data_IF_054036775279
#
_entry.id   IF_054036775279
#
_cell.length_a   1.000
_cell.length_b   1.000
_cell.length_c   1.000
_cell.angle_alpha   90.00
_cell.angle_beta   90.00
_cell.angle_gamma   90.00
#
_symmetry.space_group_name_H-M   'P 1'
#
loop_
_entity.id
_entity.type
_entity.pdbx_description
1 polymer ?
#
# COMPACT_ATOMS: atom_id res chain seq x y z
N UNK A 1 6.54 1.89 13.44
CA UNK A 1 5.51 0.75 12.38
C UNK A 1 5.33 1.62 11.22
N UNK A 2 5.43 0.56 10.40
CA UNK A 2 4.86 0.94 8.74
C UNK A 2 3.71 -0.34 8.12
N UNK A 3 3.07 0.57 7.33
CA UNK A 3 2.70 0.10 5.99
C UNK A 3 3.44 -0.37 5.02
N UNK A 4 3.58 -1.58 3.66
CA UNK A 4 4.37 -1.56 2.92
C UNK A 4 4.11 -0.44 1.65
N UNK A 5 5.03 -0.05 0.89
CA UNK A 5 4.92 0.99 -0.27
C UNK A 5 4.64 -0.07 -1.28
N UNK A 6 4.73 0.43 -2.73
CA UNK A 6 5.27 -0.10 -3.96
C UNK A 6 6.57 -0.31 -4.12
N UNK A 7 7.32 0.74 -3.15
CA UNK A 7 9.12 0.51 -3.94
C UNK A 7 9.91 -0.43 -2.54
N UNK A 8 8.67 -1.44 -1.97
CA UNK A 8 9.83 -2.25 -1.06
C UNK A 8 10.62 -3.49 -1.36
N UNK A 9 11.36 -3.93 -0.57
CA UNK A 9 12.18 -5.33 -1.40
C UNK A 9 11.03 -6.63 -0.92
N UNK A 10 10.20 -6.87 -1.26
CA UNK A 10 9.40 -7.99 -1.24
C UNK A 10 10.15 -9.45 -0.87
N UNK A 11 11.25 -9.53 -1.46
CA UNK A 11 11.92 -10.79 -1.35
C UNK A 11 12.13 -10.58 0.25
N UNK A 12 13.46 -9.56 0.75
CA UNK A 12 13.58 -9.41 2.14
C UNK A 12 12.62 -9.01 2.56
N UNK A 13 11.52 -8.30 2.36
CA UNK A 13 10.31 -8.22 3.48
C UNK A 13 9.68 -9.62 4.27
N UNK A 14 9.37 -10.28 2.96
CA UNK A 14 8.47 -11.76 3.27
C UNK A 14 9.48 -12.87 3.62
N UNK A 15 10.65 -12.05 4.21
CA UNK A 15 11.43 -13.66 4.60
C UNK A 15 11.45 -13.19 6.03
N UNK A 16 10.99 -12.42 6.37
CA UNK A 16 11.01 -12.32 8.07
C UNK A 16 9.67 -13.29 8.18
N UNK A 17 10.17 -13.69 9.35
CA UNK A 17 9.17 -14.20 10.64
C UNK A 17 7.73 -13.58 10.37
N UNK A 18 6.19 -14.58 10.27
CA UNK A 18 5.26 -13.58 10.90
C UNK A 18 4.90 -13.98 12.33
N UNK A 19 4.69 -12.40 13.11
CA UNK A 19 4.29 -12.64 13.88
C UNK A 19 3.20 -12.15 14.55
N UNK A 20 2.82 -12.23 15.98
CA UNK A 20 1.36 -11.69 16.51
C UNK A 20 1.85 -10.66 16.93
N UNK A 21 1.16 -9.70 16.70
CA UNK A 21 1.58 -8.09 17.25
C UNK A 21 0.23 -7.58 17.75
N UNK A 22 -0.11 -7.08 18.81
CA UNK A 22 -1.09 -6.34 18.92
C UNK A 22 -2.83 -6.63 18.48
N UNK A 23 -2.83 -8.16 17.91
CA UNK A 23 -4.08 -8.38 17.54
C UNK A 23 -4.02 -8.99 16.21
N UNK A 24 -2.53 -8.56 15.59
CA UNK A 24 -2.55 -8.83 14.11
C UNK A 24 -1.16 -9.26 13.83
N UNK A 25 -1.02 -9.70 12.76
CA UNK A 25 0.41 -10.22 11.71
C UNK A 25 1.16 -8.89 11.62
N UNK A 26 2.40 -9.09 11.85
CA UNK A 26 3.79 -8.16 11.59
C UNK A 26 4.79 -9.12 11.07
N UNK A 27 5.42 -8.31 10.62
CA UNK A 27 7.26 -8.69 10.61
C UNK A 27 7.91 -7.35 11.25
N UNK A 28 8.64 -8.25 12.25
CA UNK A 28 9.66 -7.67 13.00
C UNK A 28 10.79 -7.70 12.46
N UNK A 29 11.29 -6.18 11.56
CA UNK A 29 12.64 -6.07 11.20
C UNK A 29 13.51 -5.83 12.04
N UNK A 30 13.27 -5.29 12.94
CA UNK A 30 14.06 -5.08 14.24
C UNK A 30 13.23 -4.62 15.79
N UNK A 31 13.89 -4.53 16.62
CA UNK A 31 13.17 -4.31 17.60
C UNK A 31 11.87 -3.09 18.07
N UNK A 32 12.42 -2.12 17.01
CA UNK A 32 11.99 -0.68 16.71
C UNK A 32 11.36 -0.53 15.20
N UNK A 33 11.50 -1.48 14.52
CA UNK A 33 10.88 -1.20 12.89
C UNK A 33 9.61 -2.61 12.71
N UNK A 34 8.64 -2.19 12.82
CA UNK A 34 7.80 -3.14 12.74
C UNK A 34 6.88 -3.07 11.40
N UNK A 35 7.10 -4.35 10.60
CA UNK A 35 6.17 -3.49 9.19
C UNK A 35 4.48 -4.86 10.15
N UNK A 36 3.51 -3.45 9.61
CA UNK A 36 1.85 -4.33 9.66
C UNK A 36 1.98 -4.61 8.67
N UNK A 37 1.17 -6.04 8.89
CA UNK A 37 0.61 -6.89 7.47
C UNK A 37 -0.11 -6.48 6.94
N UNK A 38 -0.64 -6.51 5.65
CA UNK A 38 -2.19 -6.28 5.23
C UNK A 38 -3.43 -6.68 5.58
N UNK A 39 -4.50 -6.27 5.58
CA UNK A 39 -5.47 -6.81 6.18
C UNK A 39 -5.51 -6.85 7.44
N UNK A 40 -4.79 -6.52 8.85
CA UNK A 40 -4.89 -6.72 9.85
C UNK A 40 -5.49 -5.70 10.29
N UNK A 41 -5.60 -5.39 11.55
CA UNK A 41 -6.50 -4.63 12.75
C UNK A 41 -5.68 -4.77 13.85
N UNK A 42 -5.77 -3.75 14.26
CA UNK A 42 -4.46 -3.59 15.39
C UNK A 42 -4.99 -2.85 16.60
N UNK A 43 -4.69 -3.03 17.82
CA UNK A 43 -5.53 -2.80 19.17
C UNK A 43 -4.36 -1.70 19.70
N UNK A 44 -4.03 -0.53 19.20
CA UNK A 44 -2.91 0.37 19.78
C UNK A 44 -3.59 1.41 20.53
N UNK A 45 -3.15 1.31 21.50
CA UNK A 45 -3.33 2.63 22.62
C UNK A 45 -4.85 2.78 23.00
N UNK A 46 -5.30 1.65 22.65
CA UNK A 46 -7.10 1.67 22.76
C UNK A 46 -7.58 1.80 21.60
N UNK A 47 -7.03 2.20 20.48
CA UNK A 47 -7.82 2.42 19.21
C UNK A 47 -7.35 1.41 18.43
N UNK A 48 -8.72 0.99 17.40
CA UNK A 48 -8.44 -0.19 16.76
C UNK A 48 -7.80 0.91 14.97
N UNK A 49 -7.08 0.01 14.52
CA UNK A 49 -6.16 0.59 13.43
C UNK A 49 -5.96 -0.68 12.37
N UNK A 50 -7.08 -0.40 11.49
CA UNK A 50 -6.88 -1.34 10.17
C UNK A 50 -5.67 -0.59 9.56
N UNK A 51 -5.11 -1.42 8.54
CA UNK A 51 -3.68 -1.22 8.02
C UNK A 51 -3.54 -2.18 6.45
N UNK A 52 -3.43 -1.71 5.40
CA UNK A 52 -3.60 -2.24 4.16
C UNK A 52 -2.45 -1.45 3.42
N UNK A 53 -1.26 -2.03 2.90
CA UNK A 53 -0.04 -1.54 1.94
C UNK A 53 -0.64 -2.06 0.94
N UNK A 54 0.96 -1.73 -0.12
CA UNK A 54 0.79 -1.89 -1.45
C UNK A 54 0.40 -0.49 -2.25
N UNK A 55 0.64 -0.64 -3.56
CA UNK A 55 0.23 0.43 -4.62
C UNK A 55 0.80 0.28 -5.71
N UNK A 56 -0.17 0.20 -7.21
CA UNK A 56 0.73 0.28 -8.16
C UNK A 56 1.84 1.39 -9.11
N UNK A 57 2.80 1.24 -9.60
CA UNK A 57 4.06 1.69 -9.97
C UNK A 57 3.14 2.54 -10.43
N UNK A 58 3.63 3.97 -11.05
CA UNK A 58 3.40 4.66 -11.98
C UNK A 58 4.45 4.73 -12.79
N UNK A 59 5.45 4.37 -12.63
CA UNK A 59 6.72 4.86 -13.27
C UNK A 59 7.56 3.63 -13.91
N UNK A 60 6.67 2.98 -14.75
CA UNK A 60 6.64 2.02 -15.85
C UNK A 60 6.18 2.01 -17.08
N UNK A 61 6.45 3.34 -17.62
CA UNK A 61 5.64 3.71 -19.39
C UNK A 61 6.58 2.73 -20.06
N UNK A 62 7.63 1.70 -19.87
CA UNK A 62 8.52 1.21 -20.79
C UNK A 62 8.66 -0.38 -19.99
N UNK A 63 7.50 -0.09 -19.25
CA UNK A 63 7.54 -1.90 -18.74
C UNK A 63 8.20 -2.55 -17.77
N UNK A 64 8.08 -3.85 -17.37
CA UNK A 64 8.92 -4.35 -16.44
C UNK A 64 10.16 -5.27 -16.97
N UNK A 65 11.53 -5.20 -17.20
CA UNK A 65 12.44 -5.88 -17.28
C UNK A 65 13.02 -6.80 -16.61
N UNK A 66 13.32 -8.27 -17.14
CA UNK A 66 13.76 -9.52 -16.39
C UNK A 66 15.55 -9.39 -16.56
N UNK A 67 16.47 -9.56 -15.34
CA UNK A 67 17.67 -9.22 -15.83
C UNK A 67 17.96 -10.45 -16.35
N UNK A 68 17.51 -11.57 -15.84
CA UNK A 68 18.40 -12.94 -16.98
C UNK A 68 17.68 -12.93 -18.46
N UNK A 69 16.81 -11.82 -19.01
CA UNK A 69 16.54 -12.16 -20.60
C UNK A 69 17.84 -11.65 -21.71
N UNK A 70 17.99 -12.17 -22.15
CA UNK A 70 19.73 -12.73 -23.26
C UNK A 70 19.76 -11.14 -23.78
N UNK A 71 18.59 -10.58 -23.98
CA UNK A 71 18.47 -9.20 -24.50
C UNK A 71 18.09 -8.01 -23.34
N UNK A 72 18.13 -8.12 -22.14
CA UNK A 72 18.29 -7.39 -21.16
C UNK A 72 18.47 -6.23 -21.55
N UNK A 73 20.25 -5.96 -21.83
CA UNK A 73 20.69 -4.42 -22.20
C UNK A 73 20.61 -3.70 -22.91
N UNK A 74 19.73 -4.24 -24.79
CA UNK A 74 19.57 -4.16 -25.78
C UNK A 74 18.34 -3.56 -25.35
N UNK A 75 16.92 -3.98 -24.82
CA UNK A 75 15.66 -3.64 -24.24
C UNK A 75 16.14 -2.43 -23.40
N UNK A 76 17.00 -2.47 -22.02
CA UNK A 76 17.10 -1.15 -21.56
C UNK A 76 18.09 0.01 -22.22
N UNK A 77 18.65 0.22 -23.11
CA UNK A 77 19.18 0.71 -24.18
C UNK A 77 18.38 1.52 -25.00
N UNK A 78 17.22 0.88 -25.56
CA UNK A 78 16.32 1.19 -26.16
C UNK A 78 15.02 2.09 -25.17
N UNK A 79 15.05 1.72 -24.27
CA UNK A 79 14.27 2.10 -23.41
C UNK A 79 14.54 3.48 -22.63
N UNK A 80 16.08 3.57 -22.60
CA UNK A 80 16.52 4.80 -22.25
C UNK A 80 16.67 6.09 -23.61
N UNK A 81 17.05 5.83 -24.97
CA UNK A 81 17.15 6.86 -25.82
C UNK A 81 15.75 7.05 -26.20
N UNK A 82 14.86 6.12 -25.92
CA UNK A 82 13.58 6.90 -25.89
C UNK A 82 12.64 7.83 -24.62
N UNK A 83 13.70 7.67 -23.56
CA UNK A 83 12.91 8.05 -21.94
C UNK A 83 12.14 7.65 -21.38
N UNK A 84 12.01 6.34 -21.91
CA UNK A 84 10.54 5.51 -20.95
C UNK A 84 11.00 4.87 -19.57
N UNK A 85 10.31 4.99 -18.87
CA UNK A 85 10.66 4.84 -17.37
C UNK A 85 10.34 3.31 -17.36
N UNK A 86 11.02 2.80 -16.32
CA UNK A 86 11.24 1.26 -16.63
C UNK A 86 11.74 0.55 -14.94
N UNK A 87 11.04 -0.59 -14.93
CA UNK A 87 11.89 -1.34 -13.68
C UNK A 87 12.59 -2.23 -13.72
N UNK A 88 13.00 -2.87 -13.20
CA UNK A 88 13.92 -4.69 -13.29
C UNK A 88 13.29 -5.60 -12.08
N UNK A 89 12.52 -6.52 -12.66
CA UNK A 89 12.01 -7.68 -11.11
C UNK A 89 12.90 -8.10 -10.50
N UNK A 90 12.15 -8.73 -9.16
CA UNK A 90 13.39 -8.72 -8.19
C UNK A 90 14.42 -7.76 -7.59
N UNK A 91 14.33 -6.60 -8.29
CA UNK A 91 15.57 -5.51 -8.20
C UNK A 91 15.41 -4.29 -7.56
N UNK A 92 14.16 -3.44 -8.57
CA UNK A 92 13.63 -2.31 -8.37
C UNK A 92 11.90 -2.03 -8.37
N UNK A 93 11.64 -3.65 -8.91
CA UNK A 93 9.94 -3.60 -8.70
C UNK A 93 9.87 -5.21 -8.68
N UNK A 94 8.27 -5.18 -8.06
CA UNK A 94 7.95 -6.90 -7.85
C UNK A 94 6.46 -7.01 -7.94
N UNK A 95 5.95 -8.18 -8.16
CA UNK A 95 4.76 -8.57 -8.16
C UNK A 95 4.20 -8.13 -6.90
N UNK A 96 4.63 -8.19 -6.06
CA UNK A 96 4.10 -8.25 -4.65
C UNK A 96 3.64 -6.32 -4.44
N UNK A 97 4.10 -5.62 -5.15
CA UNK A 97 3.71 -4.20 -4.69
C UNK A 97 2.02 -3.78 -4.55
N UNK A 98 1.33 -5.24 -5.13
CA UNK A 98 -0.08 -5.05 -5.30
C UNK A 98 -0.25 -6.37 -4.56
N UNK A 99 -1.64 -6.50 -4.19
CA UNK A 99 -1.66 -7.13 -2.96
C UNK A 99 -2.33 -8.85 -3.62
N UNK A 100 -2.85 -9.90 -3.30
CA UNK A 100 -3.15 -11.01 -3.67
C UNK A 100 -4.49 -11.16 -3.45
N UNK A 101 -5.25 -12.42 -3.72
CA UNK A 101 -6.61 -12.42 -3.33
C UNK A 101 -6.87 -12.87 -2.14
N UNK A 102 -6.20 -13.50 -1.20
CA UNK A 102 -6.21 -14.22 -0.11
C UNK A 102 -5.82 -13.16 1.17
N UNK A 103 -5.15 -12.10 0.72
CA UNK A 103 -4.82 -10.54 1.74
C UNK A 103 -5.88 -9.85 1.50
N UNK A 104 -6.69 -9.76 0.22
CA UNK A 104 -7.91 -8.99 0.44
C UNK A 104 -8.89 -9.44 0.72
N UNK A 105 -9.13 -10.82 1.04
CA UNK A 105 -10.43 -11.50 1.88
C UNK A 105 -9.45 -11.63 3.32
N UNK A 106 -8.27 -11.50 3.21
CA UNK A 106 -7.95 -11.66 5.00
C UNK A 106 -8.58 -10.38 5.50
N UNK A 107 -8.37 -9.17 4.77
CA UNK A 107 -9.21 -7.80 5.50
C UNK A 107 -10.00 -7.80 5.30
N UNK A 108 -10.82 -8.12 4.87
CA UNK A 108 -12.50 -8.53 4.58
C UNK A 108 -12.66 -9.00 6.06
N UNK A 109 -12.15 -10.31 5.98
CA UNK A 109 -12.54 -11.19 7.09
C UNK A 109 -12.58 -10.49 8.85
N UNK A 110 -11.37 -9.91 8.66
CA UNK A 110 -10.85 -9.44 9.82
C UNK A 110 -11.59 -7.85 10.48
N UNK A 111 -11.81 -7.20 9.43
CA UNK A 111 -13.03 -6.38 9.78
C UNK A 111 -14.53 -6.52 9.88
N UNK A 112 -15.08 -7.92 9.26
CA UNK A 112 -16.27 -8.22 9.65
C UNK A 112 -15.95 -8.47 11.33
N UNK A 113 -15.07 -9.73 11.48
CA UNK A 113 -14.83 -9.70 13.06
C UNK A 113 -14.95 -8.50 13.81
N UNK A 114 -14.71 -7.84 13.38
CA UNK A 114 -14.70 -6.34 14.32
C UNK A 114 -15.97 -5.53 13.82
N UNK A 115 -16.96 -5.98 13.40
CA UNK A 115 -18.05 -5.43 12.80
C UNK A 115 -18.17 -4.43 12.01
N UNK A 116 -16.85 -4.28 11.37
CA UNK A 116 -17.16 -3.14 10.27
C UNK A 116 -16.75 -1.85 10.82
N UNK A 117 -16.02 -1.94 12.12
CA UNK A 117 -15.95 -0.71 12.64
C UNK A 117 -14.49 -0.45 13.54
N UNK A 118 -13.53 0.82 12.44
CA UNK A 118 -12.22 0.68 13.60
C UNK A 118 -12.11 2.49 13.78
N UNK A 119 -11.03 2.41 14.66
CA UNK A 119 -10.92 4.08 14.49
C UNK A 119 -10.14 4.94 13.73
N UNK A 120 -9.11 4.06 13.00
CA UNK A 120 -8.28 4.54 11.81
C UNK A 120 -8.03 3.45 10.91
N UNK A 121 -7.90 3.64 9.69
CA UNK A 121 -7.60 3.10 8.46
C UNK A 121 -5.75 4.04 8.05
N UNK A 122 -5.17 3.15 7.75
CA UNK A 122 -3.39 3.33 7.45
C UNK A 122 -3.16 2.69 6.48
N UNK A 123 -3.44 3.51 4.72
CA UNK A 123 -3.44 2.49 3.92
C UNK A 123 -1.87 2.88 3.46
N UNK A 124 -1.27 2.69 2.07
CA UNK A 124 -0.01 2.88 1.25
C UNK A 124 -1.25 3.47 0.03
N UNK A 125 -1.76 3.15 -0.45
CA UNK A 125 -2.53 4.15 -1.33
C UNK A 125 -4.67 4.30 -0.65
N UNK A 126 -4.82 4.81 -1.34
CA UNK A 126 -6.62 5.17 -1.18
C UNK A 126 -7.43 4.56 -2.22
N UNK A 127 -9.08 5.01 -1.98
CA UNK A 127 -9.93 4.45 -2.63
C UNK A 127 -10.06 5.29 -3.47
N UNK A 128 -10.35 4.32 -4.54
CA UNK A 128 -10.97 4.93 -6.04
C UNK A 128 -11.66 6.17 -5.91
N UNK A 129 -12.63 6.53 -5.30
CA UNK A 129 -13.39 7.79 -5.38
C UNK A 129 -12.23 9.15 -4.65
N UNK A 130 -11.45 8.50 -3.88
CA UNK A 130 -10.34 9.78 -3.11
C UNK A 130 -9.26 9.85 -4.02
N UNK A 131 -8.70 8.89 -4.94
CA UNK A 131 -7.81 9.08 -5.94
C UNK A 131 -8.67 10.12 -6.72
N UNK A 132 -9.24 9.85 -7.20
CA UNK A 132 -10.31 10.48 -8.25
C UNK A 132 -10.39 12.21 -7.53
N UNK A 133 -10.78 12.69 -6.46
CA UNK A 133 -10.46 13.88 -6.20
C UNK A 133 -9.25 14.37 -6.10
N UNK A 134 -8.29 13.51 -5.67
CA UNK A 134 -6.78 14.66 -5.07
C UNK A 134 -5.93 14.25 -6.83
N UNK A 135 -6.46 13.22 -8.08
CA UNK A 135 -5.84 13.43 -9.32
C UNK A 135 -6.58 14.03 -10.46
N UNK A 136 -7.67 14.83 -10.02
CA UNK A 136 -8.71 14.91 -11.14
C UNK A 136 -8.47 14.46 -12.37
N UNK A 137 -8.84 12.72 -11.93
CA UNK A 137 -8.91 11.84 -13.36
C UNK A 137 -7.64 11.64 -14.40
N UNK A 138 -6.33 11.93 -13.38
CA UNK A 138 -5.04 11.83 -13.75
C UNK A 138 -4.55 10.60 -13.95
N UNK A 139 -5.31 9.70 -12.55
CA UNK A 139 -4.09 8.46 -11.86
C UNK A 139 -5.48 7.35 -12.25
N UNK A 140 -4.67 6.42 -12.87
CA UNK A 140 -5.46 5.26 -13.75
C UNK A 140 -5.65 4.46 -12.39
N UNK A 141 -7.04 3.80 -12.51
CA UNK A 141 -7.16 2.94 -10.82
C UNK A 141 -7.31 1.38 -11.53
N UNK A 142 -7.21 1.04 -10.33
CA UNK A 142 -6.45 -0.49 -10.30
C UNK A 142 -7.37 -1.09 -9.23
N UNK A 143 -7.38 -2.86 -9.30
CA UNK A 143 -8.07 -3.76 -8.13
C UNK A 143 -7.75 -3.38 -6.90
N UNK A 144 -7.03 -2.54 -6.46
CA UNK A 144 -6.62 -2.53 -5.06
C UNK A 144 -7.28 -1.22 -4.92
N UNK A 145 -7.40 0.23 -6.08
CA UNK A 145 -8.17 1.45 -5.35
C UNK A 145 -10.18 0.64 -5.44
N UNK A 146 -9.98 -0.07 -6.43
CA UNK A 146 -11.65 -1.02 -6.20
C UNK A 146 -11.71 -1.68 -4.81
N UNK A 147 -10.76 -2.06 -4.32
CA UNK A 147 -11.25 -3.07 -3.36
C UNK A 147 -11.07 -1.91 -2.25
N UNK A 148 -10.41 -0.78 -1.97
CA UNK A 148 -10.23 -0.16 -1.11
C UNK A 148 -11.62 0.79 -0.94
N UNK A 149 -11.98 1.22 -2.25
CA UNK A 149 -13.43 1.77 -2.55
C UNK A 149 -14.51 0.83 -1.83
N UNK A 150 -14.35 -0.41 -1.53
CA UNK A 150 -15.72 -1.30 -0.76
C UNK A 150 -15.52 -1.14 0.13
N UNK A 151 -13.96 -1.11 0.75
CA UNK A 151 -13.71 -0.85 2.24
C UNK A 151 -14.12 0.73 2.95
N UNK A 152 -13.97 2.00 1.91
CA UNK A 152 -14.75 2.75 2.26
C UNK A 152 -16.43 3.24 2.28
N UNK A 153 -16.94 2.36 1.39
CA UNK A 153 -18.45 2.20 1.86
C UNK A 153 -18.97 1.31 2.68
N UNK A 154 -18.31 0.29 2.96
CA UNK A 154 -18.68 -0.68 4.11
C UNK A 154 -18.21 -0.26 5.32
N UNK A 155 -17.25 -0.25 5.91
CA UNK A 155 -16.68 0.07 6.84
C UNK A 155 -16.76 1.58 7.69
N UNK A 156 -16.78 1.54 9.37
CA UNK A 156 -17.16 2.85 9.87
C UNK A 156 -15.74 3.37 10.06
N UNK A 157 -15.05 4.39 9.29
CA UNK A 157 -13.75 4.68 10.74
C UNK A 157 -13.68 6.25 10.55
N UNK A 158 -12.91 6.70 11.70
CA UNK A 158 -13.11 8.26 11.90
C UNK A 158 -12.25 9.06 10.92
N UNK A 159 -10.70 8.27 10.89
CA UNK A 159 -10.04 8.81 9.99
C UNK A 159 -9.35 7.38 9.47
N UNK A 160 -9.00 8.21 7.47
CA UNK A 160 -8.16 7.46 6.88
C UNK A 160 -6.92 7.96 6.39
N UNK A 161 -5.81 7.23 6.65
CA UNK A 161 -4.40 8.05 6.15
C UNK A 161 -3.46 7.26 5.38
N UNK A 162 -3.12 7.95 4.08
CA UNK A 162 -2.23 7.56 3.33
C UNK A 162 -1.73 7.90 2.67
N UNK A 163 -0.68 7.70 2.01
CA UNK A 163 0.70 8.07 1.12
C UNK A 163 0.33 8.24 -0.18
N UNK A 164 1.43 7.54 -1.11
CA UNK A 164 1.80 7.36 -2.23
C UNK A 164 1.75 8.38 -3.26
N UNK A 165 1.13 9.59 -3.29
CA UNK A 165 1.06 10.31 -4.19
C UNK A 165 2.08 11.83 -4.30
N UNK A 166 3.03 11.76 -3.00
CA UNK A 166 4.03 12.21 -2.66
C UNK A 166 3.49 14.23 -2.25
N UNK A 167 2.30 14.24 -1.66
CA UNK A 167 1.87 15.22 -1.28
C UNK A 167 1.20 15.50 -0.26
N UNK A 168 0.71 16.34 0.85
CA UNK A 168 0.43 17.00 2.11
C UNK A 168 -1.25 17.18 1.73
N UNK A 169 -2.18 16.25 1.76
CA UNK A 169 -3.62 17.05 1.36
C UNK A 169 -5.01 17.05 2.40
N UNK A 170 -5.20 17.59 2.91
CA UNK A 170 -7.15 16.84 3.53
C UNK A 170 -7.95 16.94 2.31
N UNK A 171 -7.92 15.71 1.74
CA UNK A 171 -9.04 14.94 1.02
C UNK A 171 -10.31 15.73 1.69
N UNK A 172 -10.68 15.48 2.31
CA UNK A 172 -11.97 15.53 3.17
C UNK A 172 -11.92 15.71 4.63
N UNK A 173 -12.61 15.41 5.20
CA UNK A 173 -13.12 15.93 6.94
C UNK A 173 -12.36 14.45 7.60
N UNK A 174 -12.59 13.30 6.40
CA UNK A 174 -11.98 11.99 7.11
C UNK A 174 -10.91 11.65 6.32
N UNK A 175 -10.17 11.65 5.23
CA UNK A 175 -9.49 11.54 4.08
C UNK A 175 -8.25 12.51 4.20
N UNK A 176 -7.05 11.78 5.06
CA UNK A 176 -5.73 12.54 4.69
C UNK A 176 -4.65 11.84 3.83
N UNK A 177 -3.99 12.87 3.24
CA UNK A 177 -2.96 12.18 2.21
C UNK A 177 -1.61 12.82 2.94
N UNK A 178 -0.60 12.00 3.12
CA UNK A 178 0.55 12.00 4.04
C UNK A 178 1.53 12.14 3.55
N UNK A 179 2.49 12.97 2.93
CA UNK A 179 4.32 12.85 2.29
C UNK A 179 5.04 12.90 3.89
N UNK A 180 5.01 14.67 3.70
CA UNK A 180 6.29 14.76 4.90
C UNK A 180 5.52 15.54 6.07
N UNK A 181 4.41 15.35 6.45
CA UNK A 181 3.57 15.85 7.39
C UNK A 181 3.65 14.65 8.37
N UNK A 182 3.69 14.89 9.98
CA UNK A 182 3.60 14.62 11.04
C UNK A 182 2.39 14.87 12.04
N UNK A 183 1.79 14.24 11.86
CA UNK A 183 0.28 14.29 12.47
C UNK A 183 -0.15 14.29 13.71
N UNK A 184 -0.90 14.07 14.88
CA UNK A 184 -0.96 13.49 16.25
C UNK A 184 -2.48 13.09 15.98
N UNK A 185 -2.63 11.73 16.06
CA UNK A 185 -3.94 10.88 16.48
C UNK A 185 -4.22 10.63 17.87
N UNK A 186 -5.33 11.30 18.43
CA UNK A 186 -5.40 11.22 19.23
C UNK A 186 -7.19 11.28 19.73
#
# INVERSE_FOLDING_TARGET
MFVDGNHENFDRLNNYPVEEWNGGKVHKIRPSVIHLMRGQVFTIAGKKIFTFGGAKSHDISGGILEYDDPDFYKKRMALEENFKSYRVNHYSWWEQELPSEEEMMEGITNLQAYGNEVDFIVSHCCAASTQALIGGGKYKRDYLNEYLEKIRQSVQFKKWFFGHYHDNQNVNARELLLYEQIIRIG
#
